data_IF_098935692205
#
_entry.id   IF_098935692205
#
_cell.length_a   1.000
_cell.length_b   1.000
_cell.length_c   1.000
_cell.angle_alpha   90.00
_cell.angle_beta   90.00
_cell.angle_gamma   90.00
#
_symmetry.space_group_name_H-M   'P 1'
#
loop_
_entity.id
_entity.type
_entity.pdbx_description
1 polymer ?
#
# COMPACT_ATOMS: atom_id res chain seq x y z
N UNK A 1 -9.66 10.09 0.26
CA UNK A 1 -8.82 9.98 1.15
C UNK A 1 -8.43 9.54 2.54
N UNK A 2 -7.47 8.77 2.69
CA UNK A 2 -7.55 7.95 3.45
C UNK A 2 -7.76 8.53 5.23
N UNK A 3 -8.38 9.20 5.72
CA UNK A 3 -8.49 9.25 7.61
C UNK A 3 -8.19 8.15 8.10
N UNK A 4 -7.43 8.95 9.08
CA UNK A 4 -6.73 8.15 9.77
C UNK A 4 -7.05 8.71 11.23
N UNK A 5 -8.32 8.07 11.75
CA UNK A 5 -8.50 8.26 13.20
C UNK A 5 -7.98 7.56 14.40
N UNK A 6 -7.64 8.37 15.32
CA UNK A 6 -6.84 7.61 16.43
C UNK A 6 -7.69 7.85 17.80
N UNK A 7 -8.19 6.78 18.55
CA UNK A 7 -9.06 6.84 19.46
C UNK A 7 -7.80 7.45 20.53
N UNK A 8 -8.68 8.39 21.78
CA UNK A 8 -7.70 8.37 22.75
C UNK A 8 -7.08 7.57 23.65
N UNK A 9 -7.98 6.29 23.90
CA UNK A 9 -7.93 4.77 24.41
C UNK A 9 -6.54 3.98 23.97
N UNK A 10 -6.25 4.68 22.60
CA UNK A 10 -5.36 3.68 21.91
C UNK A 10 -3.78 4.60 22.01
N UNK A 11 -4.06 5.66 22.91
CA UNK A 11 -2.46 6.31 22.32
C UNK A 11 -2.22 6.90 24.32
N UNK A 12 -0.86 5.60 24.90
CA UNK A 12 -0.39 6.43 26.29
C UNK A 12 0.59 7.50 25.58
N UNK A 13 0.30 8.58 26.75
CA UNK A 13 1.02 9.74 27.05
C UNK A 13 1.70 9.69 27.90
N UNK A 14 2.94 9.74 27.93
CA UNK A 14 4.10 10.52 28.86
C UNK A 14 4.66 11.64 28.61
N UNK A 15 4.88 12.15 29.89
CA UNK A 15 5.87 13.47 29.99
C UNK A 15 7.07 13.35 30.85
N UNK A 16 7.77 13.69 30.66
CA UNK A 16 9.13 13.64 30.58
C UNK A 16 10.14 14.64 30.66
N UNK A 17 11.06 15.08 31.35
CA UNK A 17 11.90 16.26 31.77
C UNK A 17 12.80 16.88 29.94
N UNK A 18 12.66 17.56 29.26
CA UNK A 18 13.58 17.97 28.29
C UNK A 18 14.70 17.35 28.44
N UNK A 19 15.52 17.00 27.50
CA UNK A 19 16.92 17.15 27.38
C UNK A 19 17.93 17.83 26.48
N UNK A 20 18.80 18.09 27.26
CA UNK A 20 19.52 19.12 26.55
C UNK A 20 20.78 20.67 27.23
N UNK A 21 21.59 21.19 26.93
CA UNK A 21 21.98 21.99 28.06
C UNK A 21 20.60 23.48 27.91
N UNK A 22 20.42 23.08 28.70
CA UNK A 22 18.79 24.44 29.15
C UNK A 22 19.23 25.28 30.54
N UNK A 23 18.49 26.04 30.74
CA UNK A 23 18.43 27.08 32.10
C UNK A 23 17.33 26.01 33.09
N UNK A 24 17.89 26.89 34.38
CA UNK A 24 16.85 26.37 35.24
C UNK A 24 15.49 26.30 34.81
N UNK A 25 14.72 26.67 34.10
CA UNK A 25 13.38 26.00 33.42
C UNK A 25 13.18 24.72 33.09
N UNK A 26 14.25 24.29 32.40
CA UNK A 26 14.45 23.04 31.77
C UNK A 26 14.60 22.08 32.40
N UNK A 27 15.36 22.33 33.64
CA UNK A 27 15.50 20.81 34.98
C UNK A 27 14.29 21.07 35.54
N UNK A 28 13.39 21.61 35.91
CA UNK A 28 12.36 22.36 36.99
C UNK A 28 11.13 21.56 35.97
N UNK A 29 10.72 22.07 35.15
CA UNK A 29 9.45 21.80 34.23
C UNK A 29 9.45 20.33 33.14
N UNK A 30 8.64 19.19 33.50
CA UNK A 30 8.81 18.53 32.55
C UNK A 30 7.53 18.68 31.34
N UNK A 31 8.19 19.01 30.49
CA UNK A 31 7.60 19.97 29.15
C UNK A 31 7.58 19.53 28.05
N UNK A 32 8.18 17.74 28.00
CA UNK A 32 8.77 17.22 26.94
C UNK A 32 7.20 16.14 26.85
N UNK A 33 6.70 15.48 25.94
CA UNK A 33 6.04 14.47 25.52
C UNK A 33 6.14 13.48 24.87
N UNK A 34 5.95 12.41 24.94
CA UNK A 34 6.09 10.92 24.20
C UNK A 34 4.45 10.11 24.66
N UNK A 35 4.45 10.41 22.76
CA UNK A 35 3.11 9.21 22.76
C UNK A 35 3.46 8.35 22.22
N UNK A 36 2.97 7.31 22.76
CA UNK A 36 2.82 6.32 22.20
C UNK A 36 1.34 5.13 21.49
N UNK A 37 1.47 4.81 20.14
CA UNK A 37 0.01 4.61 19.72
C UNK A 37 0.19 2.77 19.93
N UNK A 38 -0.60 2.52 20.87
CA UNK A 38 -0.51 0.96 21.56
C UNK A 38 -0.77 0.01 20.63
N UNK A 39 -1.47 0.23 19.31
CA UNK A 39 -2.19 -1.18 18.46
C UNK A 39 -0.46 -1.27 17.21
N UNK A 40 0.14 0.05 17.44
CA UNK A 40 1.42 -0.22 15.95
C UNK A 40 2.59 -0.65 16.93
N UNK A 41 2.68 -0.02 18.03
CA UNK A 41 3.91 0.22 18.78
C UNK A 41 4.47 1.57 18.30
N UNK A 42 4.63 2.14 17.72
CA UNK A 42 4.84 3.48 17.19
C UNK A 42 5.05 4.63 18.30
N UNK A 43 6.11 5.13 18.55
CA UNK A 43 6.75 5.98 19.17
C UNK A 43 7.39 7.11 18.80
N UNK A 44 6.43 8.25 18.73
CA UNK A 44 6.79 9.97 18.95
C UNK A 44 7.22 10.51 19.88
N UNK A 45 8.30 11.65 20.26
CA UNK A 45 8.62 11.81 20.76
C UNK A 45 8.62 13.61 20.70
N UNK A 46 8.28 15.05 21.25
CA UNK A 46 8.48 16.38 20.54
C UNK A 46 8.68 17.05 22.28
N UNK A 47 9.93 17.87 22.08
CA UNK A 47 10.76 18.62 23.24
C UNK A 47 10.59 19.86 22.60
N UNK A 48 10.16 20.54 21.12
CA UNK A 48 10.88 21.78 20.49
C UNK A 48 10.17 23.29 21.46
N UNK A 49 9.00 22.85 21.60
CA UNK A 49 8.54 23.93 22.63
C UNK A 49 8.39 23.69 24.21
N UNK A 50 8.30 25.23 25.04
CA UNK A 50 8.23 25.42 26.10
C UNK A 50 7.08 24.74 27.07
N UNK A 51 5.72 24.58 26.19
CA UNK A 51 4.76 23.95 26.99
C UNK A 51 4.27 22.96 26.39
N UNK A 52 4.03 22.16 27.77
CA UNK A 52 3.60 20.79 27.41
C UNK A 52 2.44 20.44 26.45
N UNK A 53 1.57 21.30 26.21
CA UNK A 53 0.43 21.35 25.19
C UNK A 53 0.80 21.45 24.15
N UNK A 54 1.97 22.37 23.42
CA UNK A 54 1.80 22.61 22.36
C UNK A 54 2.64 21.24 21.51
N UNK A 55 3.78 20.87 23.00
CA UNK A 55 4.38 19.76 22.49
C UNK A 55 3.65 18.45 22.18
N UNK A 56 1.99 18.06 23.12
CA UNK A 56 1.41 17.13 22.67
C UNK A 56 0.88 17.06 21.20
N UNK A 57 0.66 18.68 20.94
CA UNK A 57 -0.22 18.59 19.39
C UNK A 57 0.50 18.31 18.75
N UNK A 58 2.08 19.14 18.71
CA UNK A 58 3.23 18.52 17.95
C UNK A 58 3.23 17.30 17.44
N UNK A 59 3.19 16.54 18.38
CA UNK A 59 3.60 14.56 18.70
C UNK A 59 2.04 14.43 17.86
N UNK A 60 0.98 14.60 17.91
CA UNK A 60 -0.01 13.98 18.23
C UNK A 60 -0.11 14.09 16.30
N UNK A 61 0.41 15.43 15.41
CA UNK A 61 0.07 15.74 14.08
C UNK A 61 1.38 14.65 13.55
N UNK A 62 2.46 14.38 14.07
CA UNK A 62 3.51 13.42 13.76
C UNK A 62 3.35 12.42 13.72
N UNK A 63 2.80 11.88 14.91
CA UNK A 63 2.30 10.15 14.89
C UNK A 63 0.66 10.07 13.85
N UNK A 64 0.06 11.13 13.50
CA UNK A 64 -1.22 11.38 12.65
C UNK A 64 -0.75 10.87 11.26
N UNK A 65 0.67 11.64 10.51
CA UNK A 65 1.76 11.47 9.43
C UNK A 65 1.86 10.39 9.58
N UNK A 66 2.45 9.71 10.45
CA UNK A 66 3.44 8.28 10.59
C UNK A 66 2.32 6.97 10.23
N UNK A 67 1.38 7.29 11.04
CA UNK A 67 -0.17 6.12 10.97
C UNK A 67 -0.41 5.84 9.43
N UNK A 68 -0.60 7.39 8.87
CA UNK A 68 -1.07 7.15 7.42
C UNK A 68 0.21 6.57 6.52
N UNK A 69 1.25 6.72 6.56
CA UNK A 69 2.26 6.84 6.01
C UNK A 69 2.21 5.04 6.25
N UNK A 70 2.57 4.20 7.20
CA UNK A 70 2.17 2.87 7.85
C UNK A 70 0.74 1.94 6.70
N UNK A 71 -0.05 3.02 6.63
CA UNK A 71 -1.72 2.25 6.05
C UNK A 71 -1.34 2.87 4.66
N UNK A 72 -0.96 3.80 4.42
CA UNK A 72 -0.48 3.88 2.27
C UNK A 72 0.23 2.45 2.40
N UNK A 73 1.26 2.27 2.93
CA UNK A 73 2.03 1.14 2.87
C UNK A 73 1.84 -0.19 2.89
N UNK A 74 0.56 -0.07 3.75
CA UNK A 74 -0.22 -1.63 3.66
C UNK A 74 -1.09 -1.47 3.08
N UNK A 75 -1.86 -1.06 2.26
CA UNK A 75 -2.52 -0.98 1.16
C UNK A 75 -1.76 -0.92 -0.46
N UNK A 76 -0.79 -0.33 -0.48
CA UNK A 76 0.22 -0.37 -1.09
C UNK A 76 0.75 -2.12 -1.67
N UNK A 77 1.49 -2.80 -0.11
CA UNK A 77 1.58 -3.90 -0.17
C UNK A 77 0.52 -4.60 -0.56
N UNK A 78 -0.70 -5.25 -0.52
CA UNK A 78 -1.97 -5.93 -0.43
C UNK A 78 -2.23 -5.48 -2.20
N UNK A 79 -2.39 -4.10 -2.83
CA UNK A 79 -2.27 -3.92 -4.23
C UNK A 79 -1.21 -4.69 -5.05
N UNK A 80 0.13 -4.16 -4.25
CA UNK A 80 1.00 -5.77 -5.10
C UNK A 80 0.78 -6.64 -5.03
N UNK A 81 0.60 -7.62 -3.83
CA UNK A 81 0.37 -8.63 -4.00
C UNK A 81 -1.30 -9.48 -5.00
N UNK A 82 -2.20 -8.18 -4.72
CA UNK A 82 -3.12 -8.42 -5.56
C UNK A 82 -3.14 -8.75 -7.32
N UNK A 83 -1.62 -7.31 -8.13
CA UNK A 83 -1.41 -7.38 -9.35
C UNK A 83 -0.35 -8.44 -9.86
N UNK A 84 0.08 -9.72 -8.50
CA UNK A 84 0.63 -10.65 -8.86
C UNK A 84 2.33 -10.53 -9.14
N UNK A 85 3.04 -11.37 -9.81
CA UNK A 85 4.38 -11.21 -10.20
C UNK A 85 4.65 -10.20 -11.22
N UNK A 86 4.90 -9.47 -11.10
CA UNK A 86 5.39 -8.01 -12.12
C UNK A 86 5.67 -8.86 -13.39
N UNK A 87 5.44 -9.13 -14.59
CA UNK A 87 5.63 -9.44 -15.53
C UNK A 87 6.43 -8.45 -16.49
N UNK A 88 7.67 -8.25 -17.10
CA UNK A 88 8.39 -7.16 -17.27
C UNK A 88 7.67 -7.50 -19.08
N UNK A 89 7.08 -5.68 -19.31
CA UNK A 89 6.78 -5.84 -20.99
C UNK A 89 8.35 -5.70 -21.47
N UNK A 90 8.50 -6.64 -22.17
CA UNK A 90 9.23 -7.51 -22.82
C UNK A 90 8.74 -8.32 -23.59
N UNK A 91 10.13 -8.80 -24.71
CA UNK A 91 9.59 -9.43 -26.12
C UNK A 91 9.63 -11.22 -25.49
N UNK A 92 8.34 -11.58 -25.97
CA UNK A 92 8.45 -13.23 -24.96
C UNK A 92 7.79 -13.12 -23.93
N UNK A 93 7.42 -12.05 -23.26
CA UNK A 93 6.28 -12.04 -22.03
C UNK A 93 5.33 -12.10 -22.27
N UNK A 94 4.54 -12.06 -23.79
CA UNK A 94 2.89 -11.75 -23.94
C UNK A 94 2.22 -12.54 -23.86
N UNK A 95 1.05 -12.10 -23.68
CA UNK A 95 -0.12 -13.87 -23.14
C UNK A 95 -0.46 -13.78 -24.46
N UNK A 96 -0.73 -13.02 -25.12
CA UNK A 96 -1.89 -12.92 -26.36
C UNK A 96 -1.01 -12.46 -27.72
N UNK A 97 -1.01 -13.31 -29.15
CA UNK A 97 -0.63 -12.42 -29.79
C UNK A 97 -1.76 -12.18 -30.61
N UNK A 98 -1.90 -11.23 -31.49
CA UNK A 98 -2.68 -10.82 -32.11
C UNK A 98 -2.33 -10.26 -33.67
N UNK A 99 -2.55 -11.43 -34.40
CA UNK A 99 -1.99 -11.27 -35.81
C UNK A 99 -3.11 -10.52 -37.13
N UNK A 100 -2.87 -9.63 -37.21
CA UNK A 100 -3.72 -8.72 -38.51
C UNK A 100 -3.44 -9.11 -39.71
N UNK A 101 -2.00 -8.91 -40.14
CA UNK A 101 -1.49 -9.03 -41.36
C UNK A 101 -0.64 -10.08 -41.17
N UNK A 102 -0.35 -10.92 -42.42
CA UNK A 102 -0.90 -11.00 -43.40
C UNK A 102 -2.04 -11.93 -43.59
N UNK A 103 -2.01 -12.34 -42.32
CA UNK A 103 -3.26 -13.54 -41.72
C UNK A 103 -3.92 -13.18 -40.52
N UNK A 104 -5.17 -13.18 -40.38
CA UNK A 104 -6.24 -13.25 -39.21
C UNK A 104 -5.95 -13.63 -38.11
N UNK A 105 -5.38 -13.77 -37.19
CA UNK A 105 -5.72 -14.43 -35.68
C UNK A 105 -4.86 -14.42 -34.50
N UNK A 106 -5.72 -14.62 -33.56
CA UNK A 106 -5.24 -14.14 -32.60
C UNK A 106 -5.48 -15.61 -31.90
N UNK A 107 -3.90 -15.56 -30.88
CA UNK A 107 -3.48 -16.79 -30.32
C UNK A 107 -3.23 -16.44 -28.95
N UNK A 108 -3.46 -17.03 -27.84
CA UNK A 108 -3.53 -17.44 -26.50
C UNK A 108 -2.33 -18.42 -26.14
N UNK A 109 -1.11 -17.47 -25.52
CA UNK A 109 0.03 -18.71 -25.63
C UNK A 109 -0.05 -19.49 -24.18
N UNK A 110 -0.91 -19.10 -23.49
CA UNK A 110 -0.95 -19.86 -21.98
C UNK A 110 -1.98 -21.08 -21.89
N UNK A 111 -2.92 -20.79 -23.09
CA UNK A 111 -4.23 -22.46 -23.46
C UNK A 111 -3.99 -22.81 -24.99
N UNK A 112 -3.11 -22.63 -25.42
CA UNK A 112 -2.70 -22.68 -26.94
C UNK A 112 -4.60 -22.40 -27.89
N UNK A 113 -5.64 -22.15 -27.76
CA UNK A 113 -6.60 -21.45 -27.80
C UNK A 113 -6.12 -20.29 -28.36
N UNK A 114 -7.13 -20.42 -29.83
CA UNK A 114 -7.08 -19.43 -31.03
C UNK A 114 -8.35 -19.19 -31.59
N UNK A 115 -8.59 -17.72 -32.19
CA UNK A 115 -9.67 -17.75 -33.09
C UNK A 115 -9.17 -16.99 -34.36
N UNK A 116 -10.09 -16.94 -35.20
CA UNK A 116 -9.33 -16.85 -36.66
C UNK A 116 -10.11 -15.74 -36.93
N UNK A 117 -11.14 -14.86 -36.18
CA UNK A 117 -11.93 -13.81 -36.31
C UNK A 117 -11.22 -12.66 -35.67
N UNK A 118 -10.23 -12.30 -35.80
CA UNK A 118 -9.53 -10.70 -35.14
C UNK A 118 -10.51 -9.68 -34.77
N UNK A 119 -11.64 -9.50 -35.63
CA UNK A 119 -12.63 -7.81 -35.16
C UNK A 119 -13.26 -8.43 -34.52
N UNK A 120 -14.32 -9.23 -34.18
CA UNK A 120 -14.90 -9.35 -33.28
C UNK A 120 -13.88 -10.17 -31.80
N UNK A 121 -13.07 -10.19 -31.96
CA UNK A 121 -12.20 -10.55 -30.50
C UNK A 121 -11.49 -8.97 -30.17
N UNK A 122 -11.37 -8.22 -31.00
CA UNK A 122 -11.34 -6.49 -30.62
C UNK A 122 -12.34 -5.75 -30.31
N UNK A 123 -13.27 -6.58 -30.80
CA UNK A 123 -14.92 -5.89 -30.39
C UNK A 123 -15.07 -6.42 -29.05
N UNK A 124 -14.83 -7.11 -28.46
CA UNK A 124 -14.60 -7.89 -27.27
C UNK A 124 -15.26 -9.37 -27.06
N UNK A 125 -15.31 -10.01 -27.96
CA UNK A 125 -15.40 -11.41 -28.17
C UNK A 125 -14.22 -12.36 -27.30
N UNK A 126 -14.02 -12.27 -26.03
CA UNK A 126 -13.46 -12.62 -25.41
C UNK A 126 -13.58 -13.84 -24.38
N UNK A 127 -14.70 -14.46 -24.72
CA UNK A 127 -15.33 -15.11 -23.25
C UNK A 127 -14.89 -16.62 -23.60
N UNK A 128 -14.58 -17.17 -24.70
CA UNK A 128 -14.06 -18.15 -25.33
C UNK A 128 -12.64 -18.12 -24.93
N UNK A 129 -11.33 -17.47 -25.01
CA UNK A 129 -10.17 -17.26 -24.44
C UNK A 129 -10.38 -17.04 -22.76
N UNK A 130 -11.11 -16.53 -22.15
CA UNK A 130 -11.58 -16.24 -20.64
C UNK A 130 -11.87 -17.74 -19.71
N UNK A 131 -12.56 -18.32 -20.70
CA UNK A 131 -13.17 -19.97 -20.46
C UNK A 131 -11.90 -20.66 -20.28
N UNK A 132 -11.33 -20.88 -21.50
CA UNK A 132 -10.49 -21.40 -21.92
C UNK A 132 -8.88 -21.72 -20.41
N UNK A 133 -8.57 -20.33 -20.26
CA UNK A 133 -7.70 -19.91 -19.25
C UNK A 133 -8.35 -20.35 -17.53
N UNK A 134 -9.60 -20.10 -17.51
CA UNK A 134 -10.01 -20.22 -15.92
C UNK A 134 -9.91 -22.26 -15.93
N UNK A 135 -10.58 -22.80 -17.40
CA UNK A 135 -10.23 -23.83 -17.31
C UNK A 135 -8.96 -24.56 -16.62
N UNK A 136 -7.91 -24.37 -17.74
CA UNK A 136 -6.55 -24.20 -17.71
C UNK A 136 -6.14 -24.54 -16.18
N UNK A 137 -6.20 -22.99 -15.28
CA UNK A 137 -6.30 -23.04 -13.89
C UNK A 137 -6.72 -24.09 -13.28
N UNK A 138 -8.23 -24.27 -13.33
CA UNK A 138 -8.74 -25.63 -12.69
C UNK A 138 -8.12 -26.94 -12.47
N UNK A 139 -7.80 -27.13 -14.40
CA UNK A 139 -7.28 -28.88 -14.31
C UNK A 139 -5.56 -28.74 -14.03
N UNK A 140 -4.97 -27.83 -13.36
CA UNK A 140 -3.71 -27.81 -12.50
C UNK A 140 -3.47 -28.19 -10.98
N UNK A 141 -5.13 -27.51 -10.27
CA UNK A 141 -5.19 -27.97 -9.27
C UNK A 141 -5.56 -29.69 -8.61
N UNK A 142 -5.49 -30.59 -9.86
CA UNK A 142 -6.25 -31.66 -9.44
C UNK A 142 -5.09 -32.56 -9.69
#
# INVERSE_FOLDING_TARGET
DVDVQIAGEDLKVETFRSSGPGGQHMQKTSSAVRLTHLPTGLTVSCQSERSQHQNKEIAMKIMLSRLLEVELEKRAAARAKLKGKRIAAGWGNQIRSYVLHPYKMVKDHRTDYQSGDTEAVLDGELDGFISAYLRSILGEEG
#
